data_IF_171175302767
#
_entry.id   IF_171175302767
#
_cell.length_a   1.000
_cell.length_b   1.000
_cell.length_c   1.000
_cell.angle_alpha   90.00
_cell.angle_beta   90.00
_cell.angle_gamma   90.00
#
_symmetry.space_group_name_H-M   'P 1'
#
loop_
_entity.id
_entity.type
_entity.pdbx_description
1 polymer ?
#
# COMPACT_ATOMS: atom_id res chain seq x y z
N UNK A 1 -3.14 -3.57 -16.06
CA UNK A 1 -3.78 -2.19 -15.60
C UNK A 1 -4.77 -1.90 -16.54
N UNK A 2 -6.16 -1.69 -16.06
CA UNK A 2 -7.26 -0.52 -16.60
C UNK A 2 -7.31 0.15 -16.34
N UNK A 3 -7.72 0.67 -17.06
CA UNK A 3 -8.74 2.24 -16.30
C UNK A 3 -10.34 1.68 -16.41
N UNK A 4 -10.60 2.55 -15.00
CA UNK A 4 -12.37 1.99 -14.44
C UNK A 4 -13.03 3.69 -14.16
N UNK A 5 -14.00 3.80 -14.85
CA UNK A 5 -14.80 5.11 -14.66
C UNK A 5 -15.00 5.43 -13.07
N UNK A 6 -14.94 6.85 -12.77
CA UNK A 6 -15.29 7.38 -11.04
C UNK A 6 -17.02 6.41 -10.99
N UNK A 7 -17.18 5.60 -10.03
CA UNK A 7 -18.43 5.16 -9.56
C UNK A 7 -19.26 6.17 -9.40
N UNK A 8 -19.37 7.25 -9.23
CA UNK A 8 -20.32 8.65 -9.12
C UNK A 8 -20.27 9.02 -10.48
N UNK A 9 -19.55 9.04 -11.44
CA UNK A 9 -19.91 9.57 -12.88
C UNK A 9 -19.46 10.40 -13.10
N UNK A 10 -18.20 11.05 -12.20
CA UNK A 10 -17.20 12.09 -12.59
C UNK A 10 -16.60 12.29 -13.50
N UNK A 11 -16.07 12.99 -14.59
CA UNK A 11 -15.72 12.78 -15.66
C UNK A 11 -14.06 12.45 -15.74
N UNK A 12 -13.24 11.51 -15.11
CA UNK A 12 -12.34 10.82 -14.71
C UNK A 12 -12.24 9.72 -14.65
N UNK A 13 -10.80 8.89 -14.64
CA UNK A 13 -10.94 7.27 -14.28
C UNK A 13 -9.59 7.07 -13.24
N UNK A 14 -9.97 6.43 -12.93
CA UNK A 14 -8.83 5.75 -11.86
C UNK A 14 -8.12 4.32 -12.96
N UNK A 15 -6.59 4.01 -12.82
CA UNK A 15 -5.76 3.07 -13.02
C UNK A 15 -6.05 1.98 -11.74
N UNK A 16 -7.02 0.92 -12.29
CA UNK A 16 -6.66 -0.25 -11.44
C UNK A 16 -5.45 -1.21 -11.82
N UNK A 17 -4.40 -1.68 -10.99
CA UNK A 17 -3.75 -2.57 -11.06
C UNK A 17 -4.21 -3.78 -10.18
N UNK A 18 -4.39 -5.30 -10.79
CA UNK A 18 -4.68 -6.18 -10.25
C UNK A 18 -3.07 -6.90 -10.11
N UNK A 19 -3.01 -7.23 -8.86
CA UNK A 19 -1.64 -7.97 -8.10
C UNK A 19 -1.67 -9.42 -8.03
N UNK A 20 -1.14 -10.57 -8.85
CA UNK A 20 -0.93 -11.47 -8.46
C UNK A 20 -0.18 -11.63 -7.36
N UNK A 21 0.10 -12.10 -6.79
CA UNK A 21 0.98 -12.21 -5.31
C UNK A 21 1.42 -13.69 -5.71
N UNK A 22 1.23 -14.72 -6.31
CA UNK A 22 2.07 -15.77 -6.62
C UNK A 22 2.95 -15.68 -7.74
N UNK A 23 2.68 -14.61 -8.73
CA UNK A 23 3.37 -14.47 -9.76
C UNK A 23 4.73 -13.18 -9.09
N UNK A 24 3.61 -12.24 -8.61
CA UNK A 24 5.02 -10.86 -8.12
C UNK A 24 5.53 -11.11 -7.11
N UNK A 25 5.67 -12.21 -6.26
CA UNK A 25 5.89 -12.39 -5.09
C UNK A 25 5.71 -11.42 -4.18
N UNK A 26 5.05 -10.08 -4.18
CA UNK A 26 3.81 -9.53 -3.49
C UNK A 26 2.50 -8.97 -3.61
N UNK A 27 1.56 -9.12 -2.53
CA UNK A 27 0.81 -8.40 -2.31
C UNK A 27 0.10 -7.11 -2.61
N UNK A 28 -1.14 -6.96 -3.21
CA UNK A 28 -1.56 -5.27 -3.07
C UNK A 28 -1.50 -4.96 -2.17
N UNK A 29 -1.39 -5.72 -0.70
CA UNK A 29 -1.72 -4.72 0.46
C UNK A 29 0.10 -4.28 1.22
N UNK A 30 0.40 -5.38 0.56
CA UNK A 30 2.15 -5.16 1.02
C UNK A 30 2.83 -4.14 0.18
N UNK A 31 2.56 -4.11 -1.56
CA UNK A 31 2.88 -2.95 -2.19
C UNK A 31 2.10 -1.88 -2.16
N UNK A 32 0.98 -1.13 -1.53
CA UNK A 32 0.42 -0.08 -1.15
C UNK A 32 1.21 0.11 -0.02
N UNK A 33 1.29 -0.34 1.01
CA UNK A 33 1.82 -0.14 2.51
C UNK A 33 3.17 0.15 2.23
N UNK A 34 3.99 -0.31 1.21
CA UNK A 34 5.09 0.14 1.30
C UNK A 34 5.28 1.49 0.19
N UNK A 35 4.27 1.80 -0.64
CA UNK A 35 4.48 2.80 -1.19
C UNK A 35 4.13 4.04 -0.34
N UNK A 36 3.09 3.50 0.31
CA UNK A 36 2.89 5.25 1.38
C UNK A 36 3.67 5.05 2.45
N UNK A 37 4.70 3.86 2.86
CA UNK A 37 5.38 3.88 4.09
C UNK A 37 7.36 4.66 3.73
N UNK A 38 7.33 4.81 2.13
CA UNK A 38 8.60 5.45 1.28
C UNK A 38 8.51 6.87 1.72
N UNK A 39 9.97 7.55 1.09
CA UNK A 39 10.02 9.11 0.90
C UNK A 39 9.92 9.11 0.05
N UNK A 40 9.15 10.33 -0.66
CA UNK A 40 8.09 10.49 -0.35
C UNK A 40 7.27 9.52 -0.21
N UNK A 41 6.00 9.69 0.55
CA UNK A 41 4.78 9.03 0.86
C UNK A 41 3.55 8.73 -0.29
N UNK A 42 3.72 7.50 -1.00
CA UNK A 42 3.04 7.58 -1.79
C UNK A 42 1.38 7.06 -1.19
N UNK A 43 0.18 7.58 -1.09
CA UNK A 43 -0.92 7.12 -0.70
C UNK A 43 -2.33 6.54 -1.81
N UNK A 44 -2.19 5.21 -2.08
CA UNK A 44 -2.85 4.78 -3.13
C UNK A 44 -4.39 4.39 -2.49
N UNK A 45 -6.00 4.13 -3.45
CA UNK A 45 -6.66 3.46 -3.02
C UNK A 45 -6.42 1.91 -2.67
N UNK A 46 -6.36 1.80 -1.59
CA UNK A 46 -6.42 0.43 -1.09
C UNK A 46 -7.50 -0.39 -0.49
N UNK A 47 -8.53 0.59 -0.72
CA UNK A 47 -9.79 -0.42 -0.05
C UNK A 47 -10.27 -1.68 -0.32
N UNK A 48 -9.53 -2.21 -1.46
CA UNK A 48 -9.69 -3.93 -2.47
C UNK A 48 -8.77 -4.62 -1.83
N UNK A 49 -7.49 -4.22 -1.50
CA UNK A 49 -5.84 -4.75 -1.38
C UNK A 49 -6.22 -6.21 -1.30
N UNK A 50 -7.48 -6.56 0.23
CA UNK A 50 -7.84 -7.80 0.32
C UNK A 50 -8.09 -8.66 -0.60
N UNK A 51 -8.67 -8.24 -1.91
CA UNK A 51 -9.28 -8.48 -3.18
C UNK A 51 -7.94 -9.09 -4.38
N UNK A 52 -7.11 -8.58 -3.75
CA UNK A 52 -5.69 -8.93 -4.73
C UNK A 52 -5.45 -7.19 -5.90
N UNK A 53 -6.19 -5.79 -6.15
CA UNK A 53 -6.15 -5.11 -6.12
C UNK A 53 -5.69 -3.65 -5.47
N UNK A 54 -5.13 -2.64 -6.44
CA UNK A 54 -5.91 -1.29 -5.76
C UNK A 54 -5.90 -0.16 -6.72
N UNK A 55 -6.27 1.06 -6.76
CA UNK A 55 -6.49 1.81 -7.32
C UNK A 55 -5.78 3.18 -7.05
N UNK A 56 -5.29 3.79 -8.21
CA UNK A 56 -4.90 5.07 -8.62
C UNK A 56 -5.44 5.76 -8.94
N UNK A 57 -5.65 7.08 -7.65
CA UNK A 57 -5.90 8.40 -8.34
C UNK A 57 -4.99 9.67 -8.74
N UNK A 58 -5.08 9.33 -10.41
CA UNK A 58 -3.88 10.38 -10.51
C UNK A 58 -4.66 11.86 -10.59
N UNK A 59 -6.40 12.00 -10.38
CA UNK A 59 -6.22 13.37 -10.27
C UNK A 59 -6.08 14.81 -10.03
N UNK A 60 -5.56 14.10 -8.72
CA UNK A 60 -4.69 14.96 -7.92
C UNK A 60 -3.35 15.04 -7.62
N UNK A 61 -2.59 14.35 -9.14
CA UNK A 61 -1.11 14.09 -9.09
C UNK A 61 -0.70 15.41 -10.24
N UNK A 62 0.51 15.81 -10.02
CA UNK A 62 1.16 16.79 -11.17
C UNK A 62 2.14 15.18 -11.80
N UNK A 63 2.70 15.92 -13.26
CA UNK A 63 3.46 14.67 -14.26
C UNK A 63 4.19 13.90 -13.09
N UNK A 64 5.07 15.13 -12.69
CA UNK A 64 6.08 14.63 -11.76
C UNK A 64 5.87 13.68 -10.84
N UNK A 65 4.89 13.94 -10.26
CA UNK A 65 4.26 12.95 -9.02
C UNK A 65 3.86 11.03 -9.33
N UNK A 66 2.73 11.54 -10.68
CA UNK A 66 2.73 10.01 -11.33
C UNK A 66 4.01 9.37 -12.48
N UNK A 67 5.40 10.46 -12.44
CA UNK A 67 6.47 9.45 -12.92
C UNK A 67 6.78 8.88 -11.72
N UNK A 68 7.13 9.60 -10.37
CA UNK A 68 7.44 9.16 -9.12
C UNK A 68 6.63 7.82 -8.87
N UNK A 69 5.28 7.87 -8.70
CA UNK A 69 4.98 6.97 -8.62
C UNK A 69 4.87 5.92 -9.37
N UNK A 70 4.83 5.84 -11.05
CA UNK A 70 5.29 4.95 -11.35
C UNK A 70 7.04 4.20 -11.42
N UNK A 71 7.75 5.07 -10.88
CA UNK A 71 8.89 4.35 -10.68
C UNK A 71 8.95 3.70 -9.58
N UNK A 72 8.25 4.12 -8.57
CA UNK A 72 8.25 3.30 -7.73
C UNK A 72 7.69 2.13 -7.40
N UNK A 73 6.61 1.86 -8.12
CA UNK A 73 5.72 0.82 -8.44
C UNK A 73 7.22 -0.09 -9.54
N UNK A 74 7.29 0.16 -10.24
CA UNK A 74 8.69 0.04 -11.03
C UNK A 74 9.79 -1.09 -9.61
N UNK A 75 10.43 -0.09 -9.43
CA UNK A 75 11.28 -0.35 -8.06
C UNK A 75 10.59 -1.81 -7.05
N UNK A 76 9.66 -1.51 -6.56
CA UNK A 76 9.21 -2.61 -5.67
C UNK A 76 8.84 -3.51 -6.40
N UNK A 77 8.15 -3.66 -7.58
CA UNK A 77 7.72 -4.91 -8.52
C UNK A 77 9.13 -5.76 -9.13
N UNK A 78 10.03 -4.94 -9.42
CA UNK A 78 11.05 -5.61 -9.68
C UNK A 78 12.32 -5.82 -8.50
N UNK A 79 12.05 -5.49 -7.57
CA UNK A 79 13.05 -6.09 -5.90
C UNK A 79 13.54 -7.63 -5.62
N UNK A 80 14.04 -7.88 -5.48
CA UNK A 80 14.84 -9.20 -5.22
C UNK A 80 13.44 -10.01 -4.40
N UNK A 81 13.40 -10.82 -4.78
CA UNK A 81 12.55 -11.92 -3.79
C UNK A 81 12.72 -11.92 -2.48
N UNK A 82 13.82 -11.98 -1.74
CA UNK A 82 13.85 -12.03 -0.34
C UNK A 82 13.41 -10.15 0.19
N UNK A 83 13.86 -8.59 -0.92
CA UNK A 83 13.26 -7.78 -0.47
C UNK A 83 11.87 -7.97 -0.67
N UNK A 84 11.00 -8.65 -1.55
CA UNK A 84 9.60 -8.65 -1.67
C UNK A 84 9.49 -9.67 -0.74
N UNK A 85 10.01 -10.79 0.28
CA UNK A 85 9.16 -11.05 1.37
C UNK A 85 9.56 -10.60 2.65
N UNK A 86 10.27 -9.68 2.40
CA UNK A 86 10.52 -9.02 3.69
C UNK A 86 9.33 -7.83 3.82
N UNK A 87 9.27 -7.49 2.89
CA UNK A 87 7.97 -6.14 2.62
C UNK A 87 6.36 -7.24 2.64
N UNK A 88 6.23 -8.50 2.60
CA UNK A 88 5.17 -9.19 2.54
C UNK A 88 5.41 -9.54 3.88
N UNK A 89 6.46 -10.24 4.63
CA UNK A 89 6.18 -10.20 6.32
C UNK A 89 5.60 -9.32 6.65
N UNK A 90 5.87 -7.95 6.39
CA UNK A 90 5.84 -6.71 7.12
C UNK A 90 4.94 -6.26 7.04
N UNK A 91 4.37 -6.11 6.15
CA UNK A 91 2.58 -5.48 5.49
C UNK A 91 1.86 -6.26 4.95
N UNK A 92 1.94 -7.66 4.78
CA UNK A 92 1.44 -8.64 3.83
C UNK A 92 0.14 -8.79 4.64
N UNK A 93 -0.59 -8.47 5.89
CA UNK A 93 -1.81 -9.43 6.67
C UNK A 93 -3.14 -8.26 6.03
N UNK A 94 -2.94 -7.67 4.63
CA UNK A 94 -4.57 -6.88 4.59
C UNK A 94 -4.40 -6.02 5.62
N UNK A 95 -5.43 -5.08 5.11
CA UNK A 95 -6.06 -3.81 5.93
C UNK A 95 -6.61 -4.18 6.84
N UNK A 96 -7.39 -5.46 6.90
CA UNK A 96 -8.19 -5.90 8.27
C UNK A 96 -7.29 -5.67 9.16
N UNK A 97 -6.06 -6.99 8.95
CA UNK A 97 -5.09 -7.55 9.96
C UNK A 97 -3.86 -5.98 10.56
N UNK A 98 -3.51 -5.28 9.56
CA UNK A 98 -3.07 -4.35 10.05
C UNK A 98 -3.80 -3.00 11.04
N UNK A 99 -4.52 -3.00 10.28
CA UNK A 99 -5.78 -1.75 11.18
C UNK A 99 -6.09 -2.15 12.74
N UNK A 100 -6.28 -3.50 12.79
CA UNK A 100 -6.24 -4.38 14.64
C UNK A 100 -5.30 -3.63 15.48
N UNK A 101 -4.27 -3.83 15.05
CA UNK A 101 -3.10 -4.03 15.72
C UNK A 101 -2.26 -2.59 15.75
N UNK A 102 -2.75 -1.48 15.20
CA UNK A 102 -1.36 -0.29 15.10
C UNK A 102 -2.14 0.86 15.99
N UNK A 103 -3.26 0.97 17.19
CA UNK A 103 -3.31 0.95 18.29
C UNK A 103 -2.57 0.69 19.38
N UNK A 104 -3.21 -0.89 19.34
CA UNK A 104 -2.16 -1.52 20.33
C UNK A 104 -0.86 -1.44 20.49
N UNK A 105 0.06 -1.40 19.40
CA UNK A 105 1.32 -1.41 18.92
C UNK A 105 1.76 0.25 20.02
N UNK A 106 1.05 1.25 19.77
CA UNK A 106 1.44 2.53 20.31
C UNK A 106 1.26 2.16 21.70
N UNK A 107 0.49 1.91 22.21
CA UNK A 107 -0.16 1.69 23.68
C UNK A 107 0.74 1.28 24.29
N UNK A 108 2.23 0.08 23.69
CA UNK A 108 2.98 -0.70 24.12
C UNK A 108 4.41 0.47 24.57
N UNK A 109 4.39 1.48 23.60
CA UNK A 109 5.63 2.60 23.73
C UNK A 109 5.75 3.08 24.54
N UNK A 110 4.29 3.72 25.38
CA UNK A 110 3.89 4.24 26.87
C UNK A 110 4.01 3.82 27.77
N UNK A 111 3.89 2.34 27.80
CA UNK A 111 3.90 1.67 28.94
C UNK A 111 5.45 1.59 29.82
N UNK A 112 5.85 2.52 30.05
CA UNK A 112 7.16 2.56 30.95
C UNK A 112 6.53 2.65 32.76
N UNK A 113 7.72 1.46 33.34
CA UNK A 113 7.04 1.12 34.23
C UNK A 113 6.90 2.25 35.49
N UNK A 114 5.73 2.06 35.78
CA UNK A 114 4.95 2.12 37.37
C UNK A 114 5.27 1.55 38.43
N UNK A 115 7.09 1.41 38.67
CA UNK A 115 7.55 0.46 39.54
C UNK A 115 6.60 0.99 41.11
N UNK A 116 6.26 0.30 41.69
CA UNK A 116 5.36 0.76 43.04
C UNK A 116 5.84 1.13 44.10
N UNK A 117 4.93 2.38 45.19
CA UNK A 117 4.94 1.98 46.39
C UNK A 117 3.97 1.43 46.87
#
# INVERSE_FOLDING_TARGET
MKAEPDPNGNPFSRARMDVDAPTTGISAAALSRAMADGEPSIRLRAHHVDEGYLMIDAMEMVDEEVDLTCERFRQLLTASLDEKARLQQRYGGGEAENAQLTWLRAARQESRHITGV
#
